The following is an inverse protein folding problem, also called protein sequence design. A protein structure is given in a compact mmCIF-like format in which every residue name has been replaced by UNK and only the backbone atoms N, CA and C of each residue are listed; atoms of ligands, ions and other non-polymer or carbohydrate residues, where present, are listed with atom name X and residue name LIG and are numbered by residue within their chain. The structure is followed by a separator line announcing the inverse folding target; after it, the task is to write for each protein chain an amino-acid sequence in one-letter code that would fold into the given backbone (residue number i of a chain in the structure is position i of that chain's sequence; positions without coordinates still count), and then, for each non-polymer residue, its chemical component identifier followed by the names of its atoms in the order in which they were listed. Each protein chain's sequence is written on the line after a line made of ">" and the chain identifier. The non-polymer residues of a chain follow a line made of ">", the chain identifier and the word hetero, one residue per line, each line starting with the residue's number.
data_IF_877240980709
#
_entry.id   IF_877240980709
#
_cell.length_a   1.000
_cell.length_b   1.000
_cell.length_c   1.000
_cell.angle_alpha   90.00
_cell.angle_beta   90.00
_cell.angle_gamma   90.00
#
_symmetry.space_group_name_H-M   'P 1'
#
loop_
_entity.id
_entity.type
_entity.pdbx_description
1 polymer ?
#
# COMPACT_ATOMS: atom_id res chain seq x y z
N UNK A 1 -0.79 -8.36 -24.53
CA UNK A 1 0.16 -8.24 -26.25
C UNK A 1 -0.78 -7.42 -26.90
N UNK A 2 -1.92 -7.67 -27.66
CA UNK A 2 -2.87 -7.84 -28.70
C UNK A 2 -2.60 -6.22 -28.98
N UNK A 3 -3.39 -5.40 -28.07
CA UNK A 3 -3.60 -4.22 -28.34
C UNK A 3 -2.17 -3.43 -28.14
N UNK A 4 -1.55 -3.38 -27.51
CA UNK A 4 0.09 -2.83 -28.10
C UNK A 4 0.76 -2.75 -29.57
N UNK A 5 0.57 -4.19 -30.01
CA UNK A 5 1.23 -4.49 -31.56
C UNK A 5 0.18 -3.67 -32.52
N UNK A 6 -1.04 -3.65 -31.87
CA UNK A 6 -2.24 -3.13 -32.76
C UNK A 6 -1.89 -1.52 -32.90
N UNK A 7 -1.95 -0.84 -31.98
CA UNK A 7 -1.76 0.85 -31.94
C UNK A 7 -0.42 1.20 -31.97
N UNK A 8 0.67 -0.27 -32.22
CA UNK A 8 2.15 0.29 -32.71
C UNK A 8 2.18 0.10 -34.40
N UNK A 9 1.34 -0.86 -34.71
CA UNK A 9 1.38 -1.33 -36.32
C UNK A 9 2.12 -0.23 -36.76
N UNK A 10 2.63 -0.01 -37.87
CA UNK A 10 2.98 1.05 -38.67
C UNK A 10 4.06 2.18 -38.73
N UNK A 11 4.31 1.72 -37.29
CA UNK A 11 5.97 3.20 -36.46
C UNK A 11 6.93 1.99 -36.99
N UNK A 12 7.68 3.16 -37.82
CA UNK A 12 9.15 2.97 -38.42
C UNK A 12 10.08 3.07 -36.84
N UNK A 13 10.70 1.89 -36.95
CA UNK A 13 11.99 1.17 -35.66
C UNK A 13 10.71 0.26 -34.34
N UNK A 14 9.82 0.56 -34.47
CA UNK A 14 8.56 -0.30 -33.30
C UNK A 14 8.66 -1.77 -33.18
N UNK A 15 9.05 -2.59 -33.21
CA UNK A 15 8.74 -3.42 -32.87
C UNK A 15 8.29 -4.56 -31.78
N UNK A 16 7.21 -4.57 -31.23
CA UNK A 16 6.85 -5.07 -29.80
C UNK A 16 6.64 -6.54 -29.72
N UNK A 17 7.48 -7.11 -29.31
CA UNK A 17 7.40 -8.64 -29.10
C UNK A 17 7.36 -9.13 -27.75
N UNK A 18 7.67 -8.31 -26.86
CA UNK A 18 8.02 -8.79 -25.10
C UNK A 18 7.54 -7.37 -24.51
N UNK A 19 7.57 -7.84 -23.58
CA UNK A 19 7.02 -6.63 -22.36
C UNK A 19 8.54 -6.12 -21.02
N UNK A 20 9.53 -5.91 -22.51
CA UNK A 20 11.21 -5.41 -21.50
C UNK A 20 11.94 -4.89 -22.64
N UNK A 21 12.55 -5.65 -23.23
CA UNK A 21 13.59 -4.54 -24.54
C UNK A 21 12.56 -4.03 -25.32
N UNK A 22 11.77 -5.02 -26.31
CA UNK A 22 10.90 -4.00 -27.17
C UNK A 22 10.73 -2.68 -26.47
N UNK A 23 10.33 -2.22 -25.40
CA UNK A 23 10.16 -0.95 -24.73
C UNK A 23 11.35 0.04 -24.19
N UNK A 24 12.67 -0.56 -24.02
CA UNK A 24 13.56 -0.08 -23.91
C UNK A 24 14.43 1.27 -24.40
N UNK A 25 13.72 0.90 -25.73
CA UNK A 25 14.43 2.54 -26.66
C UNK A 25 13.44 3.48 -26.38
N UNK A 26 12.24 3.57 -25.59
CA UNK A 26 11.21 4.78 -25.41
C UNK A 26 9.98 4.95 -27.08
N UNK A 27 10.73 3.69 -28.44
CA UNK A 27 9.79 4.35 -29.38
C UNK A 27 8.39 3.55 -29.28
N UNK A 28 8.80 2.46 -28.40
CA UNK A 28 6.88 2.02 -27.83
C UNK A 28 6.04 2.67 -27.65
N UNK A 29 6.30 3.28 -26.40
CA UNK A 29 5.74 4.33 -26.00
C UNK A 29 4.94 5.66 -26.13
N UNK A 30 6.25 6.01 -27.06
CA UNK A 30 5.93 7.88 -28.13
C UNK A 30 4.77 7.10 -29.20
N UNK A 31 5.22 5.87 -30.14
CA UNK A 31 4.33 5.00 -30.84
C UNK A 31 2.76 5.17 -29.91
N UNK A 32 2.47 4.75 -29.05
CA UNK A 32 1.05 4.42 -28.60
C UNK A 32 0.81 5.20 -27.84
N UNK A 33 1.54 6.65 -27.53
CA UNK A 33 0.63 8.10 -27.46
C UNK A 33 0.45 8.89 -28.62
N UNK A 34 1.27 8.49 -30.12
CA UNK A 34 1.09 9.62 -31.08
C UNK A 34 0.09 8.78 -31.58
N UNK A 35 -0.43 7.37 -31.56
CA UNK A 35 -1.32 7.08 -32.28
C UNK A 35 -2.71 7.68 -32.00
N UNK A 36 -2.87 7.97 -30.56
CA UNK A 36 -3.86 8.44 -29.70
C UNK A 36 -4.30 10.21 -30.26
N UNK A 37 -3.28 10.79 -30.21
CA UNK A 37 -2.83 12.15 -30.23
C UNK A 37 -1.79 12.03 -31.15
N UNK A 38 -2.14 12.42 -32.27
CA UNK A 38 -0.75 12.92 -33.11
C UNK A 38 -0.25 13.87 -32.75
N UNK A 39 -0.87 14.82 -32.52
CA UNK A 39 -0.34 16.10 -32.32
C UNK A 39 0.42 15.88 -30.94
N UNK A 40 0.83 15.73 -30.54
CA UNK A 40 1.07 15.28 -29.07
C UNK A 40 2.99 15.57 -28.81
N UNK A 41 3.65 14.33 -29.66
CA UNK A 41 5.02 14.66 -30.26
C UNK A 41 5.20 14.40 -31.91
N UNK A 42 6.21 14.81 -32.24
CA UNK A 42 6.86 14.67 -33.80
C UNK A 42 7.46 13.27 -33.66
N UNK A 43 6.75 12.21 -33.82
CA UNK A 43 7.63 10.74 -33.72
C UNK A 43 8.53 10.59 -35.02
N UNK A 44 8.61 11.31 -36.31
CA UNK A 44 9.27 10.91 -37.13
C UNK A 44 10.77 11.52 -36.77
N UNK A 45 10.58 12.46 -35.91
CA UNK A 45 12.15 13.04 -35.78
C UNK A 45 12.73 12.33 -34.63
N UNK A 46 12.06 10.98 -34.17
CA UNK A 46 12.44 10.42 -33.29
C UNK A 46 13.70 9.29 -33.46
N UNK A 47 14.32 9.21 -32.70
CA UNK A 47 15.84 7.92 -32.69
C UNK A 47 16.13 6.70 -31.99
N UNK A 48 16.15 5.71 -32.43
CA UNK A 48 16.18 4.47 -31.15
C UNK A 48 17.06 4.85 -30.71
N UNK A 49 18.35 5.68 -31.02
CA UNK A 49 19.82 5.71 -30.29
C UNK A 49 19.65 6.84 -29.07
N UNK A 50 18.31 7.42 -29.07
CA UNK A 50 17.78 8.50 -27.58
C UNK A 50 17.33 7.97 -26.76
N UNK A 51 17.51 6.21 -26.49
CA UNK A 51 16.54 5.69 -25.20
C UNK A 51 15.94 6.70 -24.40
N UNK A 52 16.95 7.25 -23.61
CA UNK A 52 16.77 8.36 -22.26
C UNK A 52 15.88 9.35 -22.40
N UNK A 53 15.50 10.32 -23.54
CA UNK A 53 15.31 11.48 -23.81
C UNK A 53 13.87 10.86 -24.62
N UNK A 54 13.62 9.78 -25.27
CA UNK A 54 12.11 9.15 -26.05
C UNK A 54 11.75 8.12 -24.61
N UNK A 55 12.37 7.66 -23.99
CA UNK A 55 11.22 7.19 -22.45
C UNK A 55 10.81 8.57 -21.58
N UNK A 56 11.57 9.46 -21.24
CA UNK A 56 11.46 10.90 -20.54
C UNK A 56 10.49 11.78 -21.51
N UNK A 57 10.38 11.96 -22.69
CA UNK A 57 9.31 12.76 -23.23
C UNK A 57 7.91 11.70 -23.51
N UNK A 58 8.48 10.48 -23.22
CA UNK A 58 7.07 9.56 -23.81
C UNK A 58 6.26 9.46 -21.84
N UNK A 59 6.88 9.43 -21.16
CA UNK A 59 6.23 9.92 -19.92
C UNK A 59 6.24 10.94 -19.37
N UNK A 60 6.39 12.29 -19.66
CA UNK A 60 6.34 13.52 -19.09
C UNK A 60 5.02 14.00 -20.04
N UNK A 61 4.99 13.29 -21.47
CA UNK A 61 3.40 13.55 -22.24
C UNK A 61 2.32 12.69 -21.74
N UNK A 62 2.58 11.49 -21.30
CA UNK A 62 1.90 10.72 -20.84
C UNK A 62 1.16 10.97 -19.00
N UNK A 63 2.36 11.56 -18.62
CA UNK A 63 1.54 12.47 -17.34
C UNK A 63 0.79 13.44 -17.71
N UNK A 64 0.82 14.30 -18.53
CA UNK A 64 -0.35 15.54 -18.90
C UNK A 64 -1.46 15.33 -19.25
N UNK A 65 -1.72 14.01 -19.93
CA UNK A 65 -2.63 13.30 -20.47
C UNK A 65 -3.10 12.53 -19.02
N UNK A 66 -2.62 12.34 -17.69
CA UNK A 66 -3.00 11.91 -16.62
C UNK A 66 -2.74 10.08 -15.93
N UNK A 67 -1.84 9.97 -16.99
CA UNK A 67 -1.78 8.63 -16.60
C UNK A 67 -0.58 8.91 -15.63
N UNK A 68 -0.36 7.90 -14.49
CA UNK A 68 0.36 8.12 -13.22
C UNK A 68 1.77 7.51 -13.62
N UNK A 69 2.61 8.04 -13.14
CA UNK A 69 4.40 8.49 -13.88
C UNK A 69 4.84 6.44 -12.87
N UNK A 70 4.90 5.58 -12.99
CA UNK A 70 4.55 4.55 -12.68
C UNK A 70 6.24 3.69 -13.00
N UNK A 71 6.79 4.23 -13.87
CA UNK A 71 8.47 4.09 -14.51
C UNK A 71 8.96 5.36 -14.38
N UNK A 72 10.28 5.21 -14.20
CA UNK A 72 11.18 6.48 -14.44
C UNK A 72 12.52 6.00 -15.45
N UNK A 73 12.73 6.80 -16.36
CA UNK A 73 13.00 6.62 -18.11
C UNK A 73 14.88 5.95 -17.47
N UNK A 74 15.47 6.06 -16.49
CA UNK A 74 16.50 5.40 -16.56
C UNK A 74 16.50 3.90 -16.00
N UNK A 75 15.34 3.92 -15.52
CA UNK A 75 14.68 1.91 -14.95
C UNK A 75 14.86 1.27 -16.85
N UNK A 76 14.37 2.29 -17.59
CA UNK A 76 14.14 1.71 -18.59
C UNK A 76 15.44 1.50 -19.84
N UNK A 77 16.49 2.29 -19.26
CA UNK A 77 17.81 1.94 -19.99
C UNK A 77 18.74 0.75 -19.91
N UNK A 78 18.55 0.27 -18.50
CA UNK A 78 18.64 -1.19 -18.13
C UNK A 78 18.65 -2.37 -19.24
N UNK A 79 19.68 -3.35 -19.36
CA UNK A 79 19.91 -4.29 -20.72
C UNK A 79 18.50 -5.15 -20.87
N UNK A 80 17.77 -5.54 -19.34
CA UNK A 80 16.45 -5.77 -19.34
C UNK A 80 15.69 -5.30 -18.80
N UNK A 81 14.37 -4.42 -18.67
CA UNK A 81 13.92 -3.74 -18.26
C UNK A 81 12.71 -4.93 -17.50
N UNK A 82 12.07 -4.80 -15.99
CA UNK A 82 11.42 -5.96 -15.26
C UNK A 82 9.69 -5.26 -16.23
N UNK A 83 9.46 -6.86 -16.23
CA UNK A 83 8.52 -7.09 -17.27
C UNK A 83 6.76 -6.54 -16.91
N UNK A 84 6.91 -7.16 -15.32
CA UNK A 84 5.66 -6.37 -14.56
C UNK A 84 5.54 -5.13 -14.22
N UNK A 85 6.22 -4.08 -14.06
CA UNK A 85 6.97 -3.37 -14.14
C UNK A 85 5.94 -2.06 -15.59
N UNK A 86 6.66 -2.52 -16.86
CA UNK A 86 6.23 -2.60 -17.86
C UNK A 86 4.65 -2.58 -18.17
N UNK A 87 4.66 -3.81 -17.62
CA UNK A 87 2.79 -4.60 -18.17
C UNK A 87 1.84 -3.61 -17.35
N UNK A 88 2.14 -3.05 -16.16
CA UNK A 88 1.37 -2.17 -15.06
C UNK A 88 1.64 -1.02 -15.81
N UNK A 89 2.61 -0.65 -16.10
CA UNK A 89 2.51 1.11 -16.62
C UNK A 89 1.13 1.26 -18.02
N UNK A 90 1.40 0.13 -19.11
CA UNK A 90 0.58 -0.10 -20.04
C UNK A 90 -0.83 -0.65 -19.82
N UNK A 91 -0.80 -0.78 -18.87
CA UNK A 91 -2.23 -0.72 -18.55
C UNK A 91 -2.86 0.42 -18.10
N UNK A 92 -2.35 1.30 -17.15
CA UNK A 92 -2.35 2.79 -17.10
C UNK A 92 -2.74 3.50 -18.25
N UNK A 93 -1.41 3.50 -19.52
CA UNK A 93 -1.76 3.84 -21.08
C UNK A 93 -3.21 3.20 -21.38
N UNK A 94 -3.26 2.14 -21.33
CA UNK A 94 -4.69 1.66 -21.94
C UNK A 94 -5.89 1.86 -21.40
N UNK A 95 -5.95 2.47 -20.19
CA UNK A 95 -7.16 2.98 -19.36
C UNK A 95 -7.23 4.43 -19.31
N UNK A 96 -6.20 5.25 -20.02
CA UNK A 96 -6.52 6.62 -20.16
C UNK A 96 -6.90 6.57 -21.61
N UNK A 97 -6.13 6.00 -22.37
CA UNK A 97 -6.11 6.82 -24.06
C UNK A 97 -6.78 5.65 -24.75
N UNK A 98 -7.36 4.38 -24.46
CA UNK A 98 -8.58 3.53 -25.06
C UNK A 98 -9.92 3.82 -24.43
N UNK A 99 -10.12 3.59 -23.45
CA UNK A 99 -11.24 3.80 -22.55
C UNK A 99 -11.70 5.22 -21.89
N UNK A 100 -10.60 5.95 -21.95
CA UNK A 100 -10.83 7.68 -21.44
C UNK A 100 -11.70 8.03 -22.72
N UNK A 101 -11.65 7.86 -23.93
CA UNK A 101 -12.04 8.13 -25.58
C UNK A 101 -13.72 8.39 -25.41
N UNK A 102 -13.90 7.73 -24.37
CA UNK A 102 -15.90 7.35 -24.34
C UNK A 102 -16.27 8.99 -23.27
N UNK A 103 -15.39 9.67 -23.25
CA UNK A 103 -15.75 10.50 -22.22
C UNK A 103 -15.61 12.10 -22.29
N UNK A 104 -15.82 12.62 -23.33
CA UNK A 104 -16.04 13.80 -23.56
C UNK A 104 -17.00 15.17 -23.59
N UNK A 105 -17.31 14.66 -21.92
CA UNK A 105 -17.78 15.49 -21.34
C UNK A 105 -18.94 15.07 -20.23
N UNK A 106 -17.73 15.42 -18.78
CA UNK A 106 -18.46 16.07 -17.49
C UNK A 106 -17.50 15.34 -16.36
N UNK A 107 -16.74 15.90 -15.69
CA UNK A 107 -16.30 15.77 -14.54
C UNK A 107 -17.61 15.02 -13.60
N UNK A 108 -16.73 13.98 -12.65
CA UNK A 108 -17.89 13.99 -11.41
C UNK A 108 -17.74 11.99 -10.72
N UNK A 109 -16.78 12.47 -9.80
CA UNK A 109 -17.35 11.34 -8.95
C UNK A 109 -16.94 9.93 -9.10
N UNK A 110 -16.58 9.17 -8.63
CA UNK A 110 -16.87 7.67 -8.21
C UNK A 110 -17.84 7.38 -7.44
N UNK A 111 -18.90 7.13 -7.87
CA UNK A 111 -20.04 6.48 -7.92
C UNK A 111 -20.48 4.78 -7.97
N UNK A 112 -20.58 4.22 -6.65
CA UNK A 112 -20.70 3.12 -6.29
C UNK A 112 -20.82 2.23 -7.60
N UNK A 113 -20.42 0.71 -7.52
CA UNK A 113 -20.84 -0.41 -7.44
C UNK A 113 -22.09 -0.43 -7.16
N UNK A 114 -23.30 -0.42 -7.49
CA UNK A 114 -24.55 -1.45 -7.08
C UNK A 114 -25.15 -2.79 -7.75
N UNK A 115 -24.55 -3.59 -7.04
CA UNK A 115 -25.26 -5.44 -7.77
C UNK A 115 -26.18 -5.65 -7.21
N UNK A 116 -27.41 -5.44 -8.33
CA UNK A 116 -29.23 -5.81 -7.43
C UNK A 116 -28.57 -7.51 -7.81
N UNK A 117 -29.63 -7.85 -6.31
CA UNK A 117 -30.56 -8.76 -6.43
C UNK A 117 -32.00 -8.51 -5.96
N UNK A 118 -32.55 -9.00 -6.96
CA UNK A 118 -34.71 -8.70 -7.05
C UNK A 118 -34.99 -9.87 -6.27
N UNK A 119 -35.87 -9.72 -5.35
CA UNK A 119 -37.03 -10.89 -4.80
C UNK A 119 -37.25 -10.81 -3.14
N UNK A 120 -38.46 -11.06 -3.06
CA UNK A 120 -39.19 -10.03 -2.23
C UNK A 120 -39.47 -10.36 -0.73
N UNK A 121 -39.72 -9.48 0.47
CA UNK A 121 -40.30 -9.24 1.61
C UNK A 121 -41.87 -10.06 1.44
N UNK A 122 -42.01 -10.48 3.05
CA UNK A 122 -43.08 -9.11 3.48
C UNK A 122 -43.00 -9.62 5.21
N UNK A 123 -42.88 -8.21 5.76
CA UNK A 123 -43.12 -8.53 7.44
C UNK A 123 -44.75 -7.73 7.71
N UNK A 124 -45.64 -7.59 8.74
CA UNK A 124 -44.90 -6.95 9.97
C UNK A 124 -45.57 -7.43 11.35
N UNK A 125 -45.03 -7.67 12.11
CA UNK A 125 -45.60 -6.79 13.85
C UNK A 125 -44.86 -6.93 14.76
N UNK A 126 -44.45 -6.20 16.04
CA UNK A 126 -45.44 -4.89 16.48
C UNK A 126 -44.58 -4.55 17.70
N UNK A 127 -44.10 -3.70 18.28
CA UNK A 127 -43.63 -3.06 19.73
C UNK A 127 -44.46 -3.23 21.07
N UNK A 128 -44.15 -3.13 21.91
CA UNK A 128 -43.30 -2.15 22.92
C UNK A 128 -42.62 -2.18 24.14
N UNK A 129 -41.81 -1.42 24.61
CA UNK A 129 -41.39 -1.05 26.36
C UNK A 129 -42.60 -1.01 27.29
N UNK A 130 -41.75 -0.68 28.48
CA UNK A 130 -40.68 -0.06 29.36
C UNK A 130 -40.20 -0.45 30.40
N UNK A 131 -39.52 0.30 31.05
CA UNK A 131 -38.59 0.51 32.41
C UNK A 131 -38.61 0.08 33.70
N UNK A 132 -38.72 0.20 34.92
CA UNK A 132 -37.55 1.31 35.52
C UNK A 132 -36.34 0.72 36.30
N UNK A 133 -35.25 1.55 37.07
CA UNK A 133 -34.28 1.24 38.29
C UNK A 133 -34.98 0.71 39.51
N UNK A 134 -33.85 0.55 40.31
CA UNK A 134 -33.42 1.78 41.47
C UNK A 134 -31.59 1.32 42.11
N UNK A 135 -31.12 2.16 42.89
CA UNK A 135 -29.97 2.12 43.58
C UNK A 135 -29.60 1.99 45.06
N UNK A 136 -29.28 2.27 46.05
CA UNK A 136 -27.99 2.07 46.11
C UNK A 136 -27.01 1.69 47.70
N UNK A 137 -25.57 1.95 47.40
CA UNK A 137 -24.62 2.36 48.78
C UNK A 137 -24.32 1.18 49.93
N UNK A 138 -23.52 1.37 50.84
CA UNK A 138 -22.61 2.24 51.10
C UNK A 138 -21.11 2.32 51.21
N UNK A 139 -20.38 2.67 52.30
CA UNK A 139 -19.49 4.24 51.77
C UNK A 139 -17.99 3.40 52.65
N UNK A 140 -17.06 4.72 52.65
CA UNK A 140 -15.32 4.88 53.30
C UNK A 140 -15.12 4.06 53.72
N UNK A 141 -13.52 4.46 54.38
CA UNK A 141 -12.55 6.17 53.97
C UNK A 141 -11.28 5.80 53.96
N UNK A 142 -11.08 7.37 53.68
CA UNK A 142 -9.62 7.56 53.12
C UNK A 142 -8.24 7.42 54.43
N UNK A 143 -7.41 8.38 54.57
CA UNK A 143 -7.00 9.69 54.27
C UNK A 143 -5.69 9.83 53.19
N UNK A 144 -5.63 10.55 51.65
CA UNK A 144 -5.19 12.18 52.26
C UNK A 144 -3.93 12.43 52.71
N UNK A 145 -2.99 12.82 51.88
CA UNK A 145 -2.08 13.91 51.53
C UNK A 145 -0.58 14.09 50.82
N UNK A 146 -0.53 14.88 49.75
CA UNK A 146 -0.22 16.31 49.79
C UNK A 146 1.37 16.31 49.73
N UNK A 147 1.63 16.96 48.05
CA UNK A 147 2.99 17.77 47.86
C UNK A 147 3.93 17.69 48.85
N UNK A 148 5.40 17.75 48.19
CA UNK A 148 6.47 18.38 47.91
C UNK A 148 7.44 17.90 47.48
N UNK A 149 7.97 18.91 46.50
CA UNK A 149 9.28 19.03 45.31
C UNK A 149 10.18 19.31 46.19
N UNK A 150 11.39 18.07 46.34
CA UNK A 150 12.62 18.77 46.71
C UNK A 150 13.73 18.37 46.01
N UNK A 151 14.93 19.48 45.20
CA UNK A 151 15.66 19.54 44.60
C UNK A 151 16.63 18.64 45.39
N UNK A 152 17.69 17.21 44.94
CA UNK A 152 19.05 17.05 45.48
C UNK A 152 19.62 16.43 44.89
N UNK A 153 20.14 16.36 43.70
CA UNK A 153 21.43 15.92 43.37
C UNK A 153 22.38 15.52 44.02
N UNK A 154 22.90 14.21 43.88
CA UNK A 154 24.61 14.23 43.67
C UNK A 154 24.95 13.02 42.62
N UNK A 155 25.69 13.64 42.40
CA UNK A 155 26.88 13.27 40.85
C UNK A 155 27.68 11.84 42.10
N UNK A 156 27.28 10.51 41.89
CA UNK A 156 28.60 9.35 41.54
C UNK A 156 28.43 8.40 40.17
N UNK A 157 28.91 8.53 39.32
CA UNK A 157 29.35 7.52 38.21
C UNK A 157 29.98 6.01 38.56
N UNK A 158 30.17 5.52 37.39
CA UNK A 158 29.80 3.95 37.11
C UNK A 158 30.32 2.67 37.52
N UNK A 159 29.44 1.87 38.18
CA UNK A 159 29.73 0.29 37.89
C UNK A 159 28.66 -0.46 37.44
N UNK A 160 29.10 -0.92 36.02
CA UNK A 160 28.28 -1.96 35.66
C UNK A 160 27.97 -3.12 36.12
N UNK A 161 26.29 -3.35 35.72
CA UNK A 161 26.04 -4.95 36.20
C UNK A 161 24.80 -4.86 34.98
N UNK A 162 25.66 -5.47 33.94
CA UNK A 162 24.16 -5.68 32.96
C UNK A 162 23.06 -6.36 33.11
N UNK A 163 21.74 -5.55 33.44
CA UNK A 163 20.61 -6.25 33.24
C UNK A 163 20.11 -6.31 31.61
N UNK A 164 20.05 -7.32 30.80
CA UNK A 164 19.42 -7.42 29.45
C UNK A 164 17.76 -6.91 29.63
N UNK A 165 18.04 -5.85 29.05
CA UNK A 165 16.70 -4.94 28.95
C UNK A 165 15.83 -5.77 27.88
N UNK A 166 14.75 -6.73 28.26
CA UNK A 166 13.90 -7.26 28.09
C UNK A 166 13.22 -6.21 26.92
N UNK A 167 13.14 -7.01 25.36
CA UNK A 167 12.53 -6.00 24.24
C UNK A 167 11.24 -5.95 24.67
N UNK A 168 10.58 -4.21 24.11
CA UNK A 168 9.54 -4.01 24.52
C UNK A 168 8.78 -4.74 23.47
N UNK A 169 7.18 -4.73 23.64
CA UNK A 169 6.32 -4.85 22.41
C UNK A 169 6.19 -3.48 21.73
N UNK A 170 5.87 -4.41 20.50
CA UNK A 170 5.61 -3.08 19.57
C UNK A 170 4.27 -2.15 19.14
N UNK A 171 3.41 -3.00 20.26
CA UNK A 171 2.04 -2.82 20.07
C UNK A 171 1.63 -1.95 21.02
N UNK A 172 1.88 -2.86 22.63
CA UNK A 172 2.06 -2.05 23.44
C UNK A 172 3.01 -1.61 24.19
N UNK A 173 4.13 -1.23 24.19
CA UNK A 173 4.99 -0.50 24.14
C UNK A 173 5.46 -1.01 25.75
N UNK A 174 5.09 -2.17 26.55
CA UNK A 174 5.00 -2.88 27.84
C UNK A 174 6.39 -3.97 27.64
N UNK A 175 6.86 -3.97 28.39
CA UNK A 175 7.95 -5.16 28.50
C UNK A 175 7.78 -6.62 28.38
N UNK A 176 8.42 -7.30 27.40
CA UNK A 176 7.50 -8.52 26.55
C UNK A 176 7.97 -9.56 28.35
N UNK A 177 6.55 -10.29 28.71
CA UNK A 177 6.76 -11.55 29.46
C UNK A 177 5.87 -12.60 29.38
N UNK A 178 6.40 -14.07 29.37
CA UNK A 178 5.12 -14.72 28.79
C UNK A 178 5.79 -15.20 27.20
N UNK A 179 4.81 -15.51 26.76
CA UNK A 179 4.86 -15.63 24.90
C UNK A 179 4.99 -14.55 24.13
N UNK A 180 5.92 -14.52 23.91
CA UNK A 180 6.57 -14.11 23.02
C UNK A 180 6.41 -13.87 21.64
N UNK A 181 6.01 -13.30 20.68
CA UNK A 181 6.24 -13.11 18.89
C UNK A 181 7.26 -12.46 18.03
N UNK A 182 7.84 -13.16 17.96
CA UNK A 182 8.99 -12.29 17.02
C UNK A 182 8.46 -12.32 15.47
N UNK A 183 8.31 -11.24 14.72
CA UNK A 183 7.97 -10.91 13.29
C UNK A 183 8.26 -9.88 12.51
N UNK A 184 9.31 -9.98 11.42
CA UNK A 184 9.87 -9.03 10.91
C UNK A 184 10.77 -7.99 11.74
N UNK A 185 11.53 -8.86 12.22
CA UNK A 185 12.38 -8.07 13.86
C UNK A 185 11.73 -7.14 14.35
N UNK A 186 10.75 -7.57 14.87
CA UNK A 186 9.96 -6.53 15.55
C UNK A 186 9.17 -7.93 16.73
N UNK A 187 9.18 -7.56 18.03
CA UNK A 187 8.76 -8.33 19.24
C UNK A 187 7.44 -7.88 19.58
N UNK A 188 6.22 -9.01 19.82
CA UNK A 188 4.68 -8.97 20.63
C UNK A 188 4.53 -9.27 21.31
N UNK A 189 3.69 -9.44 21.95
CA UNK A 189 3.19 -10.93 22.91
C UNK A 189 2.29 -11.55 21.93
N UNK A 190 2.31 -12.92 22.70
CA UNK A 190 0.94 -13.33 21.93
C UNK A 190 -0.62 -13.24 21.97
N UNK A 191 -0.51 -12.17 22.56
CA UNK A 191 -1.96 -11.86 22.43
C UNK A 191 -1.95 -10.36 22.09
N UNK A 192 -0.76 -9.84 21.46
CA UNK A 192 -1.17 -8.21 20.80
C UNK A 192 -0.53 -8.24 19.14
N UNK A 193 -0.45 -10.08 19.12
CA UNK A 193 0.39 -10.13 17.77
C UNK A 193 -1.53 -10.28 17.18
N UNK A 194 -2.19 -9.49 16.80
CA UNK A 194 -3.46 -9.52 15.79
C UNK A 194 -3.70 -7.72 14.78
N UNK A 195 -4.16 -7.68 13.90
CA UNK A 195 -4.25 -6.67 13.53
C UNK A 195 -4.48 -5.70 13.51
N UNK A 196 -3.80 -4.46 13.48
CA UNK A 196 -3.58 -3.03 13.88
C UNK A 196 -4.72 -2.64 14.03
N UNK A 197 -5.39 -2.62 12.80
CA UNK A 197 -6.99 -1.91 12.56
C UNK A 197 -8.01 -2.78 13.05
N UNK A 198 -8.12 -4.57 12.99
CA UNK A 198 -9.41 -5.19 12.87
C UNK A 198 -9.34 -5.81 14.49
N UNK A 199 -8.20 -5.50 15.11
CA UNK A 199 -8.23 -6.61 15.87
C UNK A 199 -8.00 -7.93 15.85
N UNK A 200 -8.41 -8.65 14.56
CA UNK A 200 -8.58 -9.91 14.67
C UNK A 200 -7.45 -10.78 14.84
N UNK A 201 -7.12 -12.09 15.30
CA UNK A 201 -6.07 -12.83 15.07
C UNK A 201 -5.76 -13.62 13.90
N UNK A 202 -4.32 -13.64 13.26
CA UNK A 202 -4.33 -14.15 11.81
C UNK A 202 -4.36 -15.29 11.86
N UNK A 203 -5.20 -16.34 11.01
CA UNK A 203 -5.50 -17.42 10.87
C UNK A 203 -4.79 -18.45 9.94
N UNK A 204 -4.35 -17.58 8.28
CA UNK A 204 -3.84 -17.91 7.27
C UNK A 204 -2.16 -17.19 6.97
N UNK A 205 -2.75 -15.78 7.22
CA UNK A 205 -1.50 -14.44 7.19
C UNK A 205 -1.80 -13.64 7.08
N UNK A 206 -0.91 -12.81 7.45
CA UNK A 206 -0.71 -11.44 8.38
C UNK A 206 0.30 -10.24 6.87
N UNK A 207 0.12 -8.95 6.86
CA UNK A 207 0.83 -8.51 5.95
C UNK A 207 1.38 -6.63 6.85
N UNK A 208 2.71 -7.03 6.69
CA UNK A 208 3.36 -5.69 7.69
C UNK A 208 3.39 -4.38 6.57
N UNK A 209 2.30 -3.49 7.22
CA UNK A 209 2.75 -2.36 6.91
C UNK A 209 3.76 -1.02 8.07
N UNK A 210 4.59 -0.92 7.79
CA UNK A 210 5.43 -0.06 8.18
C UNK A 210 5.82 -0.86 9.98
N UNK A 211 5.69 -2.36 9.89
CA UNK A 211 6.91 -2.94 11.05
C UNK A 211 5.34 -3.01 12.13
N UNK A 212 3.90 -3.33 11.65
CA UNK A 212 2.79 -3.21 12.15
C UNK A 212 2.11 -4.67 11.53
N UNK A 213 1.87 -5.41 12.29
CA UNK A 213 0.76 -6.59 11.23
C UNK A 213 -0.82 -6.05 11.47
N UNK A 214 -1.37 -6.37 9.74
CA UNK A 214 -2.41 -6.48 9.42
C UNK A 214 -3.20 -7.53 8.64
N UNK A 215 -4.13 -7.69 8.68
CA UNK A 215 -5.07 -8.79 7.65
C UNK A 215 -5.02 -8.54 6.39
N UNK A 216 -5.40 -9.58 5.27
CA UNK A 216 -5.43 -9.38 4.17
C UNK A 216 -6.48 -7.74 3.86
N UNK A 217 -7.61 -7.71 4.31
CA UNK A 217 -8.72 -6.78 4.09
C UNK A 217 -8.00 -5.38 4.87
N UNK A 218 -7.34 -5.30 5.62
CA UNK A 218 -7.25 -3.85 6.15
C UNK A 218 -5.30 -3.53 6.03
N UNK A 219 -4.73 -4.20 5.14
CA UNK A 219 -3.39 -4.37 5.18
C UNK A 219 -3.28 -3.76 3.81
N UNK A 220 -4.37 -3.61 2.64
CA UNK A 220 -4.75 -3.14 1.69
C UNK A 220 -4.93 -1.42 1.86
N UNK A 221 -5.70 -1.33 2.49
CA UNK A 221 -5.93 0.28 3.10
C UNK A 221 -4.84 0.93 3.85
N UNK A 222 -4.49 0.00 5.03
CA UNK A 222 -3.31 0.99 5.50
C UNK A 222 -2.19 1.49 4.80
N UNK A 223 -1.38 0.57 3.89
CA UNK A 223 -0.83 0.68 3.27
C UNK A 223 -1.29 1.54 1.91
N UNK A 224 -2.37 1.84 1.09
CA UNK A 224 -2.39 3.15 0.20
C UNK A 224 -2.10 4.42 1.14
N UNK A 225 -3.51 4.29 2.44
CA UNK A 225 -2.76 5.61 3.19
C UNK A 225 -1.63 6.23 3.79
N UNK A 226 -0.64 4.85 3.53
CA UNK A 226 0.34 5.46 4.07
C UNK A 226 1.47 6.01 2.97
N UNK A 227 0.81 5.72 1.98
CA UNK A 227 2.41 5.94 0.90
C UNK A 227 1.28 7.65 0.35
N UNK A 228 0.19 7.55 0.15
CA UNK A 228 -0.64 9.00 -0.24
C UNK A 228 0.01 10.19 0.94
N UNK A 229 0.72 10.02 1.71
CA UNK A 229 1.15 11.14 2.47
C UNK A 229 2.92 11.45 2.38
N UNK A 230 3.27 10.55 1.88
CA UNK A 230 4.84 10.98 1.40
C UNK A 230 5.27 11.03 -0.27
N UNK A 231 4.32 11.50 -1.22
CA UNK A 231 4.80 11.68 -2.67
C UNK A 231 5.46 10.39 -2.89
N UNK A 232 5.48 9.81 -2.69
CA UNK A 232 6.29 8.29 -3.10
C UNK A 232 5.76 7.72 -4.43
N UNK A 233 7.09 7.27 -5.66
CA UNK A 233 6.68 7.21 -6.87
C UNK A 233 5.81 5.82 -6.57
N UNK A 234 5.36 5.34 -7.72
CA UNK A 234 4.37 4.13 -7.81
C UNK A 234 5.68 2.64 -7.76
N UNK A 235 6.63 2.97 -8.62
CA UNK A 235 7.58 2.30 -8.46
C UNK A 235 8.01 2.05 -7.33
N UNK A 236 8.16 2.47 -6.16
CA UNK A 236 8.74 2.34 -4.86
C UNK A 236 7.78 1.63 -3.96
N UNK A 237 6.65 2.19 -4.32
CA UNK A 237 4.96 1.39 -4.12
C UNK A 237 5.29 -0.19 -4.22
N UNK A 238 5.35 -0.27 -5.43
CA UNK A 238 5.31 -2.00 -5.92
C UNK A 238 6.60 -2.41 -5.45
N UNK A 239 7.68 -1.90 -5.18
CA UNK A 239 8.44 -2.56 -4.80
C UNK A 239 8.41 -2.27 -2.98
N UNK A 240 7.98 -1.53 -2.43
CA UNK A 240 7.41 -2.26 -0.85
C UNK A 240 6.16 -3.24 -0.59
N UNK A 241 4.97 -2.93 -1.81
CA UNK A 241 4.09 -3.99 -1.52
C UNK A 241 4.42 -5.14 -1.96
N UNK A 242 5.72 -5.29 -2.80
CA UNK A 242 6.22 -6.71 -3.17
C UNK A 242 7.11 -7.38 -1.85
N UNK A 243 7.47 -6.29 -0.94
CA UNK A 243 8.12 -6.61 0.50
C UNK A 243 6.85 -6.69 1.40
N UNK A 244 6.41 -6.46 1.11
CA UNK A 244 5.08 -6.54 1.97
C UNK A 244 4.03 -7.80 1.93
N UNK A 245 4.67 -8.76 0.68
CA UNK A 245 3.65 -9.53 0.56
C UNK A 245 3.29 -10.57 1.77
N UNK A 246 1.86 -11.20 1.43
CA UNK A 246 1.40 -12.18 2.31
C UNK A 246 2.53 -13.40 3.66
N UNK A 247 3.24 -12.86 4.53
CA UNK A 247 3.66 -14.05 5.45
C UNK A 247 2.85 -14.53 6.22
N UNK A 248 3.32 -15.59 6.42
CA UNK A 248 2.50 -16.65 7.20
C UNK A 248 3.30 -16.05 8.85
N UNK A 249 1.60 -16.40 9.37
CA UNK A 249 1.95 -16.15 11.24
C UNK A 249 2.77 -16.98 11.49
N UNK A 250 4.42 -16.48 12.61
CA UNK A 250 4.65 -17.33 13.24
C UNK A 250 3.74 -18.25 14.04
N UNK A 251 4.69 -19.47 13.94
CA UNK A 251 4.10 -20.81 14.76
C UNK A 251 4.15 -20.63 16.29
N UNK A 252 2.72 -20.72 16.71
CA UNK A 252 3.62 -20.40 18.44
C UNK A 252 4.20 -21.61 18.85
N UNK A 253 5.99 -21.53 19.50
CA UNK A 253 6.46 -22.76 19.85
C UNK A 253 5.78 -22.84 21.45
N UNK A 254 5.30 -24.01 21.31
CA UNK A 254 4.91 -24.40 22.55
C UNK A 254 5.85 -25.11 23.39
N UNK A 255 5.64 -24.86 24.71
CA UNK A 255 6.73 -25.52 25.31
C UNK A 255 6.07 -26.99 25.33
N UNK A 256 6.81 -27.98 24.82
CA UNK A 256 6.72 -29.74 24.86
C UNK A 256 6.83 -30.26 26.42
N UNK A 257 6.11 -30.64 26.93
CA UNK A 257 5.99 -30.88 28.42
C UNK A 257 5.92 -32.39 28.25
#
# INVERSE_FOLDING_TARGET
>A
MTWCKRVTAGYKGVNVENFHTSWGNGLAFCAVIHHFHPDALDFDSLSPANKLENNQLAFDIAKKFGVPPLLDAEDMLMAKPEQFSVITYLSQYYHVFEKGVDSKGKGGGLGNISESPGGPSPSPAKQPAPGPSPSPSPARPGPQNNVVEDHRRPARSPTFRGTAQSPNCAKCEKPLSGDVIEWNKTMFHGTCFNCTDCGKKFVKACLNVKGLPYCEGCGKKAFITANRQNNVPASQMLRQQQQNQTQQPPTQTQPQT
#
